data_IF_113131907458
#
_entry.id   IF_113131907458
#
_cell.length_a   1.000
_cell.length_b   1.000
_cell.length_c   1.000
_cell.angle_alpha   90.00
_cell.angle_beta   90.00
_cell.angle_gamma   90.00
#
_symmetry.space_group_name_H-M   'P 1'
#
loop_
_entity.id
_entity.type
_entity.pdbx_description
1 polymer ?
#
# COMPACT_ATOMS: atom_id res chain seq x y z
N UNK A 1 -19.77 -23.62 -19.39
CA UNK A 1 -18.43 -22.73 -18.60
C UNK A 1 -19.25 -23.17 -17.52
N UNK A 2 -17.97 -23.93 -16.46
CA UNK A 2 -17.71 -24.01 -15.58
C UNK A 2 -17.70 -22.57 -15.02
N UNK A 3 -18.73 -22.47 -14.08
CA UNK A 3 -18.53 -21.12 -12.77
C UNK A 3 -17.74 -21.27 -11.55
N UNK A 4 -16.50 -20.91 -12.08
CA UNK A 4 -15.84 -21.44 -10.71
C UNK A 4 -15.91 -20.35 -9.04
N UNK A 5 -16.16 -21.17 -8.17
CA UNK A 5 -15.75 -20.57 -6.57
C UNK A 5 -14.29 -20.04 -5.99
N UNK A 6 -13.67 -19.11 -5.98
CA UNK A 6 -12.54 -19.03 -5.74
C UNK A 6 -12.55 -18.86 -4.34
N UNK A 7 -11.83 -19.11 -3.12
CA UNK A 7 -12.04 -18.27 -1.99
C UNK A 7 -10.57 -17.34 -1.90
N UNK A 8 -10.84 -16.29 -0.82
CA UNK A 8 -9.53 -15.23 -0.63
C UNK A 8 -9.87 -14.90 0.56
N UNK A 9 -8.24 -15.46 1.43
CA UNK A 9 -8.09 -14.63 3.01
C UNK A 9 -6.82 -14.08 2.80
N UNK A 10 -6.72 -13.52 4.10
CA UNK A 10 -5.75 -13.20 4.40
C UNK A 10 -5.52 -13.28 5.97
N UNK A 11 -4.40 -13.48 6.15
CA UNK A 11 -3.62 -14.49 7.23
C UNK A 11 -3.76 -13.06 8.10
N UNK A 12 -3.64 -13.05 9.33
CA UNK A 12 -3.60 -12.15 10.58
C UNK A 12 -2.45 -12.34 11.34
N UNK A 13 -1.72 -11.37 11.97
CA UNK A 13 -0.29 -11.36 12.70
C UNK A 13 -0.32 -12.48 13.63
N UNK A 14 -1.68 -12.70 14.04
CA UNK A 14 -2.06 -13.65 15.45
C UNK A 14 -2.39 -14.71 14.94
N UNK A 15 -2.57 -15.29 13.57
CA UNK A 15 -3.20 -16.48 13.35
C UNK A 15 -1.92 -17.75 11.84
N UNK A 16 -0.53 -17.14 12.79
CA UNK A 16 0.54 -17.73 11.70
C UNK A 16 0.85 -19.03 12.43
N UNK A 17 0.56 -20.65 11.72
CA UNK A 17 0.43 -21.93 12.00
C UNK A 17 -0.40 -22.94 12.12
N UNK A 18 -1.44 -22.44 12.83
CA UNK A 18 -2.14 -23.70 13.94
C UNK A 18 -3.77 -23.25 13.53
N UNK A 19 -4.40 -22.40 12.70
CA UNK A 19 -5.82 -22.00 12.59
C UNK A 19 -6.37 -22.14 11.17
N UNK A 20 -5.33 -22.47 9.57
CA UNK A 20 -5.64 -22.37 8.35
C UNK A 20 -6.81 -23.38 8.04
N UNK A 21 -7.30 -24.24 9.02
CA UNK A 21 -7.54 -25.50 8.78
C UNK A 21 -8.98 -25.39 8.77
N UNK A 22 -9.37 -23.97 9.62
CA UNK A 22 -10.86 -24.27 10.16
C UNK A 22 -11.68 -22.74 10.29
N UNK A 23 -11.89 -22.24 8.98
CA UNK A 23 -12.97 -21.46 8.78
C UNK A 23 -13.07 -22.13 7.14
N UNK A 24 -13.70 -23.46 7.65
CA UNK A 24 -14.48 -24.21 6.80
C UNK A 24 -15.84 -23.67 6.65
N UNK A 25 -16.54 -22.58 6.06
CA UNK A 25 -17.84 -22.77 5.44
C UNK A 25 -18.12 -23.68 4.53
N UNK A 26 -19.16 -24.36 4.98
CA UNK A 26 -19.18 -25.86 4.30
C UNK A 26 -19.04 -25.58 2.48
N UNK A 27 -18.83 -24.51 1.89
CA UNK A 27 -18.70 -24.44 0.64
C UNK A 27 -17.68 -25.30 0.35
N UNK A 28 -17.93 -25.45 -0.90
CA UNK A 28 -16.81 -26.13 -1.98
C UNK A 28 -15.78 -25.02 -2.68
N UNK A 29 -15.31 -24.87 -2.95
CA UNK A 29 -14.23 -24.06 -3.49
C UNK A 29 -13.14 -24.67 -4.42
N UNK A 30 -13.39 -24.31 -5.85
CA UNK A 30 -12.88 -25.04 -6.69
C UNK A 30 -11.15 -24.16 -6.30
N UNK A 31 -10.58 -23.47 -5.81
CA UNK A 31 -9.09 -23.11 -5.37
C UNK A 31 -9.44 -21.65 -4.47
N UNK A 32 -8.36 -21.95 -3.87
CA UNK A 32 -8.06 -20.98 -2.58
C UNK A 32 -6.56 -20.55 -2.54
N UNK A 33 -6.65 -19.07 -2.34
CA UNK A 33 -5.92 -18.08 -2.39
C UNK A 33 -5.60 -17.00 -1.04
N UNK A 34 -4.07 -16.77 -0.69
CA UNK A 34 -3.99 -16.35 0.52
C UNK A 34 -2.93 -15.29 0.62
N UNK A 35 -2.84 -14.16 1.46
CA UNK A 35 -1.85 -13.21 1.50
C UNK A 35 -1.05 -13.20 3.07
N UNK A 36 0.21 -13.01 3.27
CA UNK A 36 0.43 -13.20 5.05
C UNK A 36 0.31 -11.91 5.63
N UNK A 37 0.27 -11.60 6.88
CA UNK A 37 0.36 -10.61 7.38
C UNK A 37 1.12 -9.67 7.18
N UNK A 38 2.34 -9.92 6.64
CA UNK A 38 3.63 -9.25 6.31
C UNK A 38 3.18 -8.53 5.35
N UNK A 39 2.82 -9.10 4.05
CA UNK A 39 2.26 -8.46 2.95
C UNK A 39 1.41 -7.16 3.17
N UNK A 40 2.18 -5.84 2.87
CA UNK A 40 1.81 -4.38 2.60
C UNK A 40 1.01 -4.27 1.74
N UNK A 41 0.23 -3.41 1.39
CA UNK A 41 -0.98 -2.99 0.71
C UNK A 41 -0.49 -2.61 -0.91
N UNK A 42 0.73 -2.56 -0.56
CA UNK A 42 1.64 -2.50 -2.38
C UNK A 42 1.94 -3.43 -2.67
N UNK A 43 2.31 -4.60 -2.06
CA UNK A 43 3.04 -6.13 -2.31
C UNK A 43 1.81 -7.34 -1.67
N UNK A 44 0.51 -7.82 -2.75
CA UNK A 44 0.03 -8.73 -2.52
C UNK A 44 0.01 -9.78 -3.54
N UNK A 45 0.67 -10.61 -3.29
CA UNK A 45 0.87 -12.06 -4.24
C UNK A 45 0.11 -12.84 -4.40
N UNK A 46 -0.43 -13.30 -3.64
CA UNK A 46 -1.54 -13.79 -3.13
C UNK A 46 -2.84 -13.56 -4.08
N UNK A 47 -3.46 -11.90 -3.54
CA UNK A 47 -4.42 -11.47 -4.10
C UNK A 47 -3.92 -10.89 -6.06
N UNK A 48 -2.98 -10.92 -6.20
CA UNK A 48 -2.33 -10.78 -8.08
C UNK A 48 -2.61 -11.81 -8.18
N UNK A 49 -2.14 -13.08 -8.09
CA UNK A 49 -2.61 -14.44 -8.66
C UNK A 49 -3.42 -14.51 -8.46
N UNK A 50 -4.93 -14.30 -7.47
CA UNK A 50 -6.00 -15.07 -7.74
C UNK A 50 -6.71 -14.06 -8.92
N UNK A 51 -6.62 -12.57 -9.29
CA UNK A 51 -6.57 -11.81 -9.84
C UNK A 51 -6.82 -12.12 -11.85
N UNK A 52 -5.29 -12.93 -11.67
CA UNK A 52 -4.72 -13.43 -12.89
C UNK A 52 -5.32 -15.03 -13.28
N UNK A 53 -5.65 -15.99 -12.40
CA UNK A 53 -5.96 -17.06 -12.23
C UNK A 53 -7.59 -16.85 -12.67
N UNK A 54 -8.42 -15.84 -12.22
CA UNK A 54 -9.92 -15.63 -12.55
C UNK A 54 -10.07 -15.62 -13.73
N UNK A 55 -11.48 -16.30 -14.26
CA UNK A 55 -12.19 -15.86 -15.57
C UNK A 55 -13.42 -15.50 -15.67
N UNK A 56 -13.63 -14.84 -16.60
CA UNK A 56 -15.58 -14.22 -16.62
C UNK A 56 -16.08 -15.57 -15.94
N UNK A 57 -16.95 -14.82 -15.19
CA UNK A 57 -18.43 -15.62 -15.01
C UNK A 57 -17.70 -16.14 -13.52
N UNK A 58 -16.54 -16.13 -13.27
CA UNK A 58 -16.12 -16.81 -11.88
C UNK A 58 -16.38 -16.15 -10.88
N UNK A 59 -16.61 -16.58 -9.23
CA UNK A 59 -17.38 -16.05 -8.33
C UNK A 59 -15.65 -15.84 -7.12
N UNK A 60 -15.39 -14.78 -6.83
CA UNK A 60 -14.27 -14.62 -5.84
C UNK A 60 -15.36 -14.25 -4.57
N UNK A 61 -14.77 -15.69 -3.59
CA UNK A 61 -15.59 -15.79 -2.35
C UNK A 61 -14.53 -14.88 -1.21
N UNK A 62 -14.81 -13.54 -0.16
CA UNK A 62 -14.01 -13.53 0.46
C UNK A 62 -14.97 -13.11 1.85
N UNK A 63 -13.90 -13.83 2.73
CA UNK A 63 -14.67 -13.49 4.43
C UNK A 63 -15.13 -12.57 4.71
N UNK A 64 -15.04 -11.04 4.57
CA UNK A 64 -15.10 -9.65 4.40
C UNK A 64 -14.48 -8.92 3.97
N UNK A 65 -15.09 -7.39 3.64
CA UNK A 65 -14.42 -6.00 3.07
C UNK A 65 -13.35 -5.40 3.75
N UNK A 66 -12.87 -6.07 5.00
CA UNK A 66 -11.90 -5.66 5.92
C UNK A 66 -11.07 -6.72 6.05
N UNK A 67 -10.88 -7.89 5.33
CA UNK A 67 -10.34 -8.87 5.35
C UNK A 67 -9.71 -8.79 3.68
N UNK A 68 -10.47 -8.48 2.67
CA UNK A 68 -9.59 -8.19 1.53
C UNK A 68 -9.03 -6.79 1.98
N UNK A 69 -9.55 -5.85 2.31
CA UNK A 69 -8.62 -4.29 2.62
C UNK A 69 -9.05 -3.53 3.75
N UNK A 70 -7.83 -2.83 4.24
CA UNK A 70 -8.06 -2.23 5.19
C UNK A 70 -8.48 -0.34 4.64
N UNK A 71 -8.17 -0.12 3.19
CA UNK A 71 -8.25 0.88 2.33
C UNK A 71 -9.55 1.18 1.60
N UNK A 72 -10.52 1.75 1.97
CA UNK A 72 -12.20 1.55 1.04
C UNK A 72 -11.91 2.04 -0.22
N UNK A 73 -10.90 3.20 -0.70
CA UNK A 73 -10.32 3.42 -2.27
C UNK A 73 -9.94 1.72 -2.75
N UNK A 74 -8.77 1.28 -2.18
CA UNK A 74 -8.66 0.33 -2.33
C UNK A 74 -9.63 -0.63 -2.83
N UNK A 75 -10.62 -0.67 -1.68
CA UNK A 75 -11.73 -2.05 -2.05
C UNK A 75 -12.73 -1.44 -3.06
N UNK A 76 -12.79 -0.32 -2.90
CA UNK A 76 -13.81 0.32 -4.53
C UNK A 76 -12.89 -0.11 -5.84
N UNK A 77 -11.39 0.19 -6.23
CA UNK A 77 -10.61 -0.14 -7.17
C UNK A 77 -10.65 -1.84 -7.57
N UNK A 78 -10.20 -2.27 -6.76
CA UNK A 78 -10.38 -3.72 -6.60
C UNK A 78 -11.75 -4.32 -7.26
N UNK A 79 -12.90 -3.74 -6.87
CA UNK A 79 -14.42 -3.87 -6.70
C UNK A 79 -14.53 -3.46 -8.24
N UNK A 80 -13.80 -2.54 -8.89
CA UNK A 80 -14.21 -2.37 -9.83
C UNK A 80 -13.37 -2.84 -11.19
N UNK A 81 -12.37 -3.74 -10.68
CA UNK A 81 -11.21 -4.28 -11.56
C UNK A 81 -11.60 -5.71 -11.46
N UNK A 82 -12.26 -6.53 -10.83
CA UNK A 82 -13.08 -7.44 -10.90
C UNK A 82 -14.18 -7.42 -11.48
N UNK A 83 -15.43 -6.82 -11.46
CA UNK A 83 -16.29 -6.04 -12.18
C UNK A 83 -15.88 -5.74 -13.96
N UNK A 84 -14.96 -5.24 -13.76
CA UNK A 84 -14.54 -5.06 -15.72
C UNK A 84 -13.93 -6.21 -16.01
N UNK A 85 -13.57 -7.27 -15.72
CA UNK A 85 -13.44 -8.65 -15.92
C UNK A 85 -14.51 -9.69 -15.71
N UNK A 86 -15.76 -9.48 -15.34
CA UNK A 86 -16.70 -10.22 -15.36
C UNK A 86 -16.78 -10.65 -14.81
N UNK A 87 -16.14 -10.70 -13.57
CA UNK A 87 -15.98 -11.50 -12.06
C UNK A 87 -16.91 -11.24 -11.21
N UNK A 88 -17.43 -12.12 -10.32
CA UNK A 88 -18.54 -11.93 -9.13
C UNK A 88 -17.26 -11.66 -7.84
N UNK A 89 -17.66 -10.50 -6.91
CA UNK A 89 -16.88 -10.90 -5.81
C UNK A 89 -18.50 -10.97 -4.65
N UNK A 90 -18.04 -11.64 -3.72
CA UNK A 90 -19.38 -11.93 -2.53
C UNK A 90 -18.45 -11.85 -0.90
N UNK A 91 -18.94 -11.43 -0.51
CA UNK A 91 -18.56 -10.90 1.23
C UNK A 91 -19.16 -11.85 1.80
N UNK A 92 -18.99 -12.49 2.67
CA UNK A 92 -19.72 -13.77 3.59
C UNK A 92 -20.09 -12.78 4.93
N UNK A 93 -19.56 -12.19 5.32
CA UNK A 93 -19.93 -11.21 6.51
C UNK A 93 -20.64 -10.14 6.66
N UNK A 94 -21.05 -9.31 5.94
CA UNK A 94 -21.58 -8.47 5.26
C UNK A 94 -23.15 -8.69 4.03
N UNK A 95 -22.90 -10.39 4.00
CA UNK A 95 -24.03 -10.81 2.86
C UNK A 95 -24.28 -10.02 1.90
N UNK A 96 -23.53 -9.28 0.55
CA UNK A 96 -23.23 -8.72 -0.02
C UNK A 96 -22.22 -8.86 -1.44
N UNK A 97 -23.07 -9.11 -2.69
CA UNK A 97 -22.52 -9.87 -3.83
C UNK A 97 -22.42 -8.63 -5.12
N UNK A 98 -21.28 -8.67 -5.43
CA UNK A 98 -20.95 -7.64 -6.42
C UNK A 98 -21.28 -8.08 -7.88
N UNK A 99 -22.33 -8.61 -8.18
CA UNK A 99 -22.25 -9.43 -9.80
C UNK A 99 -21.65 -8.40 -11.09
N UNK A 100 -21.58 -9.10 -12.12
CA UNK A 100 -20.80 -7.85 -13.28
C UNK A 100 -22.20 -7.90 -14.00
N UNK A 101 -23.39 -8.44 -13.59
CA UNK A 101 -24.63 -8.69 -14.35
C UNK A 101 -25.71 -7.56 -13.78
N UNK A 102 -25.31 -7.14 -12.66
CA UNK A 102 -26.53 -6.26 -11.86
C UNK A 102 -25.80 -4.81 -11.58
N UNK A 103 -25.13 -4.47 -12.54
CA UNK A 103 -24.53 -3.37 -12.04
C UNK A 103 -24.49 -1.87 -12.21
N UNK A 104 -26.54 -1.81 -12.06
CA UNK A 104 -27.45 -0.69 -11.94
C UNK A 104 -27.78 -0.69 -10.61
N UNK A 105 -28.10 -1.67 -9.84
CA UNK A 105 -27.93 -1.98 -8.39
C UNK A 105 -26.61 -1.77 -7.54
N UNK A 106 -25.43 -1.92 -8.05
CA UNK A 106 -24.15 -2.23 -7.23
C UNK A 106 -23.52 -0.40 -7.79
N UNK A 107 -23.59 0.28 -8.76
CA UNK A 107 -22.77 1.30 -8.84
C UNK A 107 -23.25 2.42 -7.84
N UNK A 108 -24.59 2.75 -7.26
CA UNK A 108 -24.71 3.21 -6.19
C UNK A 108 -24.05 3.21 -4.57
N UNK A 109 -24.40 1.92 -4.74
CA UNK A 109 -23.26 1.58 -3.33
C UNK A 109 -21.60 1.60 -3.94
N UNK A 110 -21.32 1.35 -4.33
CA UNK A 110 -19.81 1.66 -4.92
C UNK A 110 -19.83 3.63 -5.06
N UNK A 111 -20.61 4.00 -5.09
CA UNK A 111 -20.53 5.72 -5.30
C UNK A 111 -21.13 5.81 -4.42
N UNK A 112 -21.14 5.67 -3.32
CA UNK A 112 -21.61 6.00 -1.69
C UNK A 112 -20.11 5.55 -0.90
N UNK A 113 -19.52 4.54 -1.30
CA UNK A 113 -18.17 3.93 -0.98
C UNK A 113 -17.19 4.70 -1.36
N UNK A 114 -16.71 5.05 -2.42
CA UNK A 114 -15.98 6.38 -2.65
C UNK A 114 -16.17 7.12 -2.34
N UNK A 115 -17.94 8.05 -2.31
CA UNK A 115 -17.69 9.56 -1.26
C UNK A 115 -16.85 9.30 0.08
N UNK A 116 -17.42 8.01 0.93
CA UNK A 116 -16.75 7.55 2.16
C UNK A 116 -15.07 7.49 2.19
N UNK A 117 -14.48 6.92 1.01
CA UNK A 117 -13.27 7.36 0.86
C UNK A 117 -12.79 8.64 0.55
N UNK A 118 -13.10 9.42 -0.15
CA UNK A 118 -12.72 10.54 -0.57
C UNK A 118 -13.00 11.88 0.88
N UNK A 119 -14.14 11.44 1.54
CA UNK A 119 -14.06 11.95 2.74
C UNK A 119 -13.24 11.57 4.28
N UNK A 120 -12.79 9.71 4.25
CA UNK A 120 -11.55 9.63 4.84
C UNK A 120 -10.28 10.33 4.67
N UNK A 121 -9.93 10.24 3.13
CA UNK A 121 -9.13 10.60 2.57
C UNK A 121 -8.85 12.39 3.28
N UNK A 122 -9.78 12.73 3.04
CA UNK A 122 -10.22 14.56 3.21
C UNK A 122 -9.14 14.69 4.78
N UNK A 123 -10.49 13.68 5.95
CA UNK A 123 -10.24 13.94 7.33
C UNK A 123 -8.71 13.33 7.76
N UNK A 124 -8.28 12.44 7.35
CA UNK A 124 -6.62 12.40 7.47
C UNK A 124 -5.98 13.39 6.84
N UNK A 125 -6.00 13.65 5.77
CA UNK A 125 -4.60 15.05 5.52
C UNK A 125 -5.16 15.99 6.35
N UNK A 126 -6.66 16.34 6.94
CA UNK A 126 -6.67 17.66 7.84
C UNK A 126 -5.95 17.28 9.64
N UNK A 127 -6.17 16.10 9.48
CA UNK A 127 -5.59 15.68 10.80
C UNK A 127 -4.10 16.27 10.93
N UNK A 128 -3.33 15.54 9.23
CA UNK A 128 -1.86 15.73 9.36
C UNK A 128 -1.51 16.66 9.43
N UNK A 129 -2.33 17.83 8.69
CA UNK A 129 -1.73 19.15 8.59
C UNK A 129 -1.84 19.72 10.20
N UNK A 130 -3.10 19.40 10.92
CA UNK A 130 -2.77 20.12 12.36
C UNK A 130 -1.44 19.10 13.16
N UNK A 131 -1.72 17.96 12.83
CA UNK A 131 -0.38 17.55 13.57
C UNK A 131 1.38 17.79 13.45
N UNK A 132 1.17 18.59 11.86
CA UNK A 132 2.30 18.94 11.32
C UNK A 132 2.57 20.42 11.67
N UNK A 133 1.48 21.02 11.84
CA UNK A 133 1.56 22.21 12.67
C UNK A 133 2.26 22.16 14.01
N UNK A 134 1.34 21.72 14.71
CA UNK A 134 2.03 21.36 16.14
C UNK A 134 3.12 20.92 16.54
N UNK A 135 3.67 20.28 15.21
CA UNK A 135 5.13 19.68 15.56
C UNK A 135 6.25 20.74 14.99
N UNK A 136 5.73 21.76 14.35
CA UNK A 136 6.46 22.60 13.60
C UNK A 136 6.47 23.87 15.16
N UNK A 137 5.56 24.11 15.77
CA UNK A 137 5.65 24.67 16.81
C UNK A 137 6.49 24.15 17.83
N UNK A 138 6.52 23.17 18.32
CA UNK A 138 7.58 21.98 19.08
C UNK A 138 8.94 22.23 18.86
N UNK A 139 8.86 23.09 17.40
CA UNK A 139 10.68 22.35 17.11
C UNK A 139 10.84 21.45 16.21
N UNK A 140 10.62 20.40 16.48
CA UNK A 140 10.64 19.42 15.68
C UNK A 140 11.20 18.88 14.75
N UNK A 141 10.99 19.52 13.36
CA UNK A 141 11.51 19.97 12.00
C UNK A 141 12.91 20.24 12.43
N UNK A 142 14.06 19.33 12.35
CA UNK A 142 15.03 19.97 12.39
C UNK A 142 15.90 20.04 10.42
N UNK A 143 14.88 19.66 9.23
CA UNK A 143 15.33 19.24 8.15
C UNK A 143 15.98 18.52 7.92
N UNK A 144 16.20 17.91 6.97
CA UNK A 144 17.21 17.15 6.54
C UNK A 144 18.51 17.31 7.16
N UNK A 145 18.99 15.65 8.60
CA UNK A 145 20.34 15.72 8.30
C UNK A 145 21.18 15.92 7.68
N UNK A 146 22.02 16.34 7.83
CA UNK A 146 23.44 16.82 7.71
C UNK A 146 24.27 14.84 7.06
N UNK A 147 24.32 14.86 6.02
CA UNK A 147 25.56 13.72 5.60
C UNK A 147 26.86 14.13 6.16
N UNK A 148 27.64 14.98 6.32
CA UNK A 148 28.85 14.91 7.17
C UNK A 148 28.38 15.59 8.40
N UNK A 149 29.20 15.30 9.36
CA UNK A 149 29.92 15.97 10.31
C UNK A 149 30.40 17.26 10.33
N UNK A 150 30.20 18.30 11.18
CA UNK A 150 31.40 20.02 10.71
C UNK A 150 32.69 19.32 10.73
N UNK A 151 33.26 18.40 11.52
CA UNK A 151 34.90 17.97 10.87
C UNK A 151 34.95 17.36 9.68
N UNK A 152 33.82 16.55 9.24
CA UNK A 152 34.00 15.99 8.24
C UNK A 152 33.76 17.31 7.29
N UNK A 153 33.06 18.15 7.08
CA UNK A 153 32.51 19.25 6.08
C UNK A 153 34.52 20.11 6.04
N UNK A 154 34.90 20.55 7.21
CA UNK A 154 36.17 21.13 7.10
C UNK A 154 37.02 20.07 6.28
N UNK A 155 37.19 19.19 6.79
CA UNK A 155 38.30 18.25 6.00
C UNK A 155 37.99 18.24 4.67
N UNK A 156 36.98 18.12 4.34
CA UNK A 156 36.45 18.42 3.04
C UNK A 156 37.05 19.63 2.01
N UNK A 157 36.69 21.07 2.99
CA UNK A 157 37.18 22.01 2.39
C UNK A 157 38.59 21.97 2.36
N UNK A 158 39.16 21.65 3.44
CA UNK A 158 41.02 21.90 3.35
C UNK A 158 41.40 20.85 1.97
N UNK A 159 40.71 19.85 2.08
CA UNK A 159 41.31 18.59 1.09
C UNK A 159 41.26 19.44 -0.63
N UNK A 160 39.63 20.00 -0.28
CA UNK A 160 39.36 21.11 -1.95
C UNK A 160 40.07 22.12 -2.43
N UNK A 161 40.53 22.95 -1.31
CA UNK A 161 41.56 24.21 -1.29
C UNK A 161 42.69 23.25 -1.53
N UNK A 162 43.20 22.07 -0.96
CA UNK A 162 44.45 21.75 -1.63
C UNK A 162 45.07 21.10 -2.90
N UNK A 163 43.77 21.33 -3.90
CA UNK A 163 43.36 20.70 -5.03
C UNK A 163 42.99 19.57 -5.67
N UNK A 164 42.45 18.45 -4.44
CA UNK A 164 42.01 17.11 -4.58
C UNK A 164 41.03 17.43 -5.81
N UNK A 165 40.95 16.10 -6.51
CA UNK A 165 39.90 15.96 -7.59
C UNK A 165 38.59 16.13 -6.97
N UNK A 166 37.71 16.76 -6.98
CA UNK A 166 36.34 17.06 -6.31
C UNK A 166 35.50 15.60 -6.78
N UNK A 167 35.87 14.72 -7.99
CA UNK A 167 35.60 13.10 -8.06
C UNK A 167 35.46 12.31 -7.23
N UNK A 168 37.09 12.43 -6.54
CA UNK A 168 37.32 11.54 -5.65
C UNK A 168 37.04 11.64 -4.40
N UNK A 169 37.19 13.22 -3.84
CA UNK A 169 36.42 13.58 -2.87
C UNK A 169 35.24 13.22 -2.51
N UNK A 170 34.01 13.76 -3.46
CA UNK A 170 32.95 13.03 -3.78
C UNK A 170 32.63 11.42 -3.30
N UNK A 171 33.69 10.76 -3.64
CA UNK A 171 33.61 9.28 -3.46
C UNK A 171 33.80 9.15 -2.02
N UNK A 172 35.24 9.24 -1.45
CA UNK A 172 36.00 9.37 -0.23
C UNK A 172 35.20 9.66 0.36
N UNK A 173 33.88 11.27 0.98
CA UNK A 173 33.08 10.82 1.66
C UNK A 173 31.54 10.54 1.38
N UNK A 174 31.15 9.89 0.33
CA UNK A 174 30.17 8.98 0.11
C UNK A 174 28.89 9.79 -0.18
N UNK A 175 29.22 10.97 -0.64
CA UNK A 175 28.41 12.26 -1.29
C UNK A 175 27.95 12.31 -2.66
N UNK A 176 27.22 12.29 -2.95
CA UNK A 176 26.94 13.19 -4.63
C UNK A 176 27.75 14.23 -5.09
N UNK A 177 28.07 14.82 -6.41
CA UNK A 177 28.95 15.70 -6.76
C UNK A 177 28.27 17.11 -6.02
N UNK A 178 27.30 17.29 -6.48
CA UNK A 178 26.19 18.34 -6.13
C UNK A 178 26.07 18.63 -4.31
N UNK A 179 25.63 17.52 -3.55
CA UNK A 179 25.90 17.47 -2.31
C UNK A 179 27.20 18.77 -1.65
N UNK A 180 28.67 17.89 -2.30
CA UNK A 180 29.74 18.56 -2.33
C UNK A 180 30.01 20.35 -2.68
N UNK A 181 29.24 20.38 -3.79
CA UNK A 181 29.57 21.61 -4.64
C UNK A 181 28.17 22.65 -3.12
N UNK A 182 27.31 21.70 -3.13
CA UNK A 182 26.65 22.65 -1.74
C UNK A 182 27.50 23.03 -0.76
N UNK A 183 27.91 22.07 -0.14
CA UNK A 183 29.25 22.05 1.08
C UNK A 183 30.25 23.32 0.63
N UNK A 184 30.63 23.46 -0.29
CA UNK A 184 31.85 24.52 -0.90
C UNK A 184 31.29 25.90 -1.11
N UNK A 185 30.07 25.43 -1.65
CA UNK A 185 29.29 26.98 -1.91
C UNK A 185 28.78 27.29 -0.78
N UNK A 186 28.36 26.43 0.34
CA UNK A 186 27.50 27.13 1.93
C UNK A 186 28.39 27.95 2.48
N UNK A 187 29.95 28.26 2.15
CA UNK A 187 31.08 29.14 3.00
C UNK A 187 31.03 30.40 2.05
#
# INVERSE_FOLDING_TARGET
MRLHRIKYFRLSLQESEGSAEKKTSHDVFDAVFCDEAADNAANRPGLERLIRYTQCGDTVVVDSMAALTSSIEQLCTLIRRLIEKQVNLEFLSENLVFRHDCLEVMEPIIAVMEMIAEFERTATMERQAIGIARAKMRGVYRGRKKKLSDNQVVSLIDRACAGESKSKLARDFEISRQTLYRYLKST
#
